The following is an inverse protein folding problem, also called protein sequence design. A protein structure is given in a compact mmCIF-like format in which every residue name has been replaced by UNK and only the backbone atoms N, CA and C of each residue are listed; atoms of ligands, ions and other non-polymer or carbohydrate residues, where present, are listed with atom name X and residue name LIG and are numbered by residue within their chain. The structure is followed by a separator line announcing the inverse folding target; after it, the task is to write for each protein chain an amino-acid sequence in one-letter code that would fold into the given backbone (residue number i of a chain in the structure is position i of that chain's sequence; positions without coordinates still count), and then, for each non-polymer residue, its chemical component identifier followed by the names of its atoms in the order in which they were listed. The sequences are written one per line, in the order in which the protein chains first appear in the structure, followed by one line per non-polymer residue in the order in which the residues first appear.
data_IF_065880402217
#
_entry.id   IF_065880402217
#
_cell.length_a   1.000
_cell.length_b   1.000
_cell.length_c   1.000
_cell.angle_alpha   90.00
_cell.angle_beta   90.00
_cell.angle_gamma   90.00
#
_symmetry.space_group_name_H-M   'P 1'
#
loop_
_entity.id
_entity.type
_entity.pdbx_description
1 polymer ?
#
# COMPACT_ATOMS: atom_id res chain seq x y z
N UNK A 1 54.04 -10.22 -72.16
CA UNK A 1 52.23 -10.68 -72.22
C UNK A 1 52.80 -10.32 -70.26
N UNK A 2 52.05 -9.58 -69.89
CA UNK A 2 52.38 -9.19 -68.84
C UNK A 2 50.62 -9.13 -67.68
N UNK A 3 50.36 -10.43 -66.99
CA UNK A 3 48.97 -10.60 -66.78
C UNK A 3 49.15 -9.67 -65.12
N UNK A 4 48.35 -9.04 -65.13
CA UNK A 4 47.91 -7.82 -63.71
C UNK A 4 47.18 -9.05 -62.77
N UNK A 5 47.24 -9.37 -61.44
CA UNK A 5 46.56 -9.76 -60.97
C UNK A 5 46.04 -8.38 -59.83
N UNK A 6 44.62 -8.98 -59.65
CA UNK A 6 43.71 -7.66 -58.82
C UNK A 6 43.36 -8.14 -57.79
N UNK A 7 44.00 -7.77 -56.91
CA UNK A 7 44.19 -8.24 -55.07
C UNK A 7 42.78 -7.03 -54.69
N UNK A 8 41.17 -8.08 -54.62
CA UNK A 8 40.40 -7.13 -53.98
C UNK A 8 40.27 -6.94 -52.23
N UNK A 9 40.51 -6.47 -51.58
CA UNK A 9 40.41 -6.47 -50.50
C UNK A 9 39.56 -6.22 -49.74
N UNK A 10 38.14 -7.36 -48.55
CA UNK A 10 37.37 -7.18 -48.23
C UNK A 10 37.53 -6.66 -47.21
N UNK A 11 37.40 -5.29 -47.15
CA UNK A 11 36.93 -4.55 -45.48
C UNK A 11 35.85 -5.13 -45.06
N UNK A 12 35.80 -6.21 -44.06
CA UNK A 12 35.13 -6.81 -43.24
C UNK A 12 34.56 -5.38 -42.13
N UNK A 13 33.59 -4.89 -42.16
CA UNK A 13 32.75 -3.81 -41.17
C UNK A 13 32.70 -4.29 -39.94
N UNK A 14 33.43 -4.14 -39.23
CA UNK A 14 32.66 -4.10 -37.69
C UNK A 14 32.09 -3.37 -36.79
N UNK A 15 30.65 -3.80 -37.11
CA UNK A 15 29.40 -3.14 -36.91
C UNK A 15 29.92 -2.69 -35.11
N UNK A 16 30.62 -1.63 -34.35
CA UNK A 16 30.50 -1.64 -33.08
C UNK A 16 29.04 -0.60 -33.02
N UNK A 17 27.93 -1.85 -32.05
CA UNK A 17 27.04 -1.70 -31.50
C UNK A 17 27.09 -0.92 -29.75
N UNK A 18 27.02 0.95 -30.02
CA UNK A 18 27.35 1.49 -29.22
C UNK A 18 26.10 1.28 -28.25
N UNK A 19 26.71 0.46 -27.18
CA UNK A 19 25.81 0.28 -25.53
C UNK A 19 24.98 1.97 -25.88
N UNK A 20 23.98 2.05 -25.52
CA UNK A 20 23.20 3.56 -25.12
C UNK A 20 24.04 3.86 -23.98
N UNK A 21 23.80 5.25 -23.90
CA UNK A 21 24.37 5.84 -22.83
C UNK A 21 23.70 5.49 -21.25
N UNK A 22 22.21 5.31 -21.79
CA UNK A 22 21.22 4.68 -20.61
C UNK A 22 21.61 3.87 -19.97
N UNK A 23 22.48 2.41 -20.36
CA UNK A 23 22.76 0.97 -19.39
C UNK A 23 24.00 1.76 -19.18
N UNK A 24 24.81 2.85 -18.34
CA UNK A 24 25.65 3.42 -17.84
C UNK A 24 25.66 4.11 -16.40
N UNK A 25 23.75 4.21 -16.71
CA UNK A 25 23.12 5.36 -15.20
C UNK A 25 23.08 4.31 -14.81
N UNK A 26 22.44 3.31 -14.40
CA UNK A 26 22.45 2.44 -13.42
C UNK A 26 23.28 0.99 -13.56
N UNK A 27 23.87 1.05 -12.17
CA UNK A 27 24.73 -0.28 -11.77
C UNK A 27 23.35 -1.12 -11.18
N UNK A 28 23.23 -2.23 -12.10
CA UNK A 28 21.95 -3.49 -12.29
C UNK A 28 22.43 -3.74 -10.39
N UNK A 29 23.95 -4.31 -10.15
CA UNK A 29 24.31 -4.84 -8.79
C UNK A 29 23.27 -3.95 -7.83
N UNK A 30 23.29 -2.33 -8.17
CA UNK A 30 22.44 -1.65 -6.87
C UNK A 30 21.15 -1.68 -7.05
N UNK A 31 20.25 -2.70 -8.02
CA UNK A 31 19.00 -3.12 -8.09
C UNK A 31 18.63 -4.07 -7.42
N UNK A 32 19.59 -5.19 -6.57
CA UNK A 32 19.48 -6.18 -5.60
C UNK A 32 18.66 -5.64 -4.59
N UNK A 33 18.47 -4.43 -4.17
CA UNK A 33 17.87 -3.91 -2.59
C UNK A 33 16.79 -3.84 -2.81
N UNK A 34 15.88 -3.66 -4.47
CA UNK A 34 14.34 -3.93 -4.12
C UNK A 34 13.73 -5.34 -5.06
N UNK A 35 12.71 -5.42 -5.00
CA UNK A 35 12.21 -6.75 -5.63
C UNK A 35 10.65 -6.38 -5.89
N UNK A 36 10.58 -6.94 -7.51
CA UNK A 36 9.63 -6.83 -7.94
C UNK A 36 8.23 -7.44 -7.22
N UNK A 37 7.12 -6.34 -7.12
CA UNK A 37 5.70 -7.59 -6.83
C UNK A 37 5.32 -8.26 -7.43
N UNK A 38 5.07 -9.26 -6.53
CA UNK A 38 3.91 -10.48 -7.22
C UNK A 38 2.90 -10.23 -7.83
N UNK A 39 1.81 -11.19 -7.92
CA UNK A 39 0.16 -10.81 -8.46
C UNK A 39 -0.47 -11.17 -7.34
N UNK A 40 -0.31 -12.08 -6.21
CA UNK A 40 -0.67 -11.87 -4.78
C UNK A 40 0.26 -12.14 -3.70
N UNK A 41 -0.29 -12.27 -2.37
CA UNK A 41 0.87 -12.90 -1.32
C UNK A 41 -0.42 -13.51 -0.51
N UNK A 42 0.51 -14.92 -0.50
CA UNK A 42 0.02 -16.17 -0.17
C UNK A 42 -0.07 -15.65 1.31
N UNK A 43 -1.15 -16.14 2.03
CA UNK A 43 -1.02 -16.52 3.79
C UNK A 43 -1.23 -18.09 4.64
N UNK A 44 -0.05 -19.07 4.38
CA UNK A 44 -0.63 -19.64 5.37
C UNK A 44 -1.61 -20.33 6.24
N UNK A 45 -1.58 -19.16 6.93
CA UNK A 45 -2.84 -19.53 8.10
C UNK A 45 -3.99 -19.25 7.48
N UNK A 46 -4.67 -18.28 6.09
CA UNK A 46 -5.71 -18.28 5.74
C UNK A 46 -5.38 -18.55 4.09
N UNK A 47 -5.47 -19.83 3.84
CA UNK A 47 -5.69 -20.54 2.12
C UNK A 47 -6.33 -19.93 1.47
N UNK A 48 -5.56 -19.00 0.30
CA UNK A 48 -6.63 -18.79 -0.54
C UNK A 48 -7.50 -19.65 -1.08
N UNK A 49 -8.95 -18.69 -1.13
CA UNK A 49 -10.13 -19.77 -2.69
C UNK A 49 -10.49 -18.46 -3.00
N UNK A 50 -11.12 -18.79 -4.06
CA UNK A 50 -12.34 -18.25 -4.74
C UNK A 50 -13.28 -17.17 -4.13
N UNK A 51 -13.57 -18.35 -3.08
CA UNK A 51 -15.55 -18.18 -2.43
C UNK A 51 -14.70 -16.78 -1.29
N UNK A 52 -13.20 -17.07 -0.77
CA UNK A 52 -13.12 -16.05 0.32
C UNK A 52 -12.87 -14.83 -0.69
N UNK A 53 -12.37 -14.61 -1.77
CA UNK A 53 -11.93 -13.29 -2.35
C UNK A 53 -13.34 -12.68 -3.15
N UNK A 54 -14.16 -13.48 -2.88
CA UNK A 54 -15.43 -12.37 -3.11
C UNK A 54 -16.24 -12.43 -2.33
N UNK A 55 -16.22 -13.49 -1.17
CA UNK A 55 -16.70 -12.94 0.19
C UNK A 55 -16.43 -11.85 0.70
N UNK A 56 -14.67 -11.58 0.82
CA UNK A 56 -13.94 -10.29 1.22
C UNK A 56 -14.17 -9.12 0.22
N UNK A 57 -14.40 -9.11 -0.72
CA UNK A 57 -14.29 -8.13 -1.95
C UNK A 57 -15.89 -7.19 -1.53
N UNK A 58 -17.10 -8.27 -1.11
CA UNK A 58 -18.38 -7.66 -0.57
C UNK A 58 -17.98 -7.35 0.57
N UNK A 59 -17.74 -8.10 1.26
CA UNK A 59 -17.34 -7.21 2.75
C UNK A 59 -16.73 -5.92 3.41
N UNK A 60 -15.54 -5.61 2.44
CA UNK A 60 -15.11 -4.80 1.95
C UNK A 60 -16.25 -3.43 1.27
N UNK A 61 -17.14 -3.56 0.82
CA UNK A 61 -18.32 -2.72 0.71
C UNK A 61 -18.92 -2.91 1.52
N UNK A 62 -19.05 -3.18 2.40
CA UNK A 62 -20.58 -3.56 3.40
C UNK A 62 -20.13 -2.47 4.26
N UNK A 63 -21.74 -1.53 4.32
CA UNK A 63 -21.82 -0.60 5.48
C UNK A 63 -22.23 -0.74 6.16
N UNK A 64 -23.51 -2.10 6.30
CA UNK A 64 -23.76 -2.69 7.60
C UNK A 64 -22.88 -3.39 8.45
N UNK A 65 -21.30 -3.24 8.14
CA UNK A 65 -20.77 -3.89 9.22
C UNK A 65 -19.94 -2.18 9.83
N UNK A 66 -20.75 -0.62 9.78
CA UNK A 66 -21.03 0.67 10.54
C UNK A 66 -22.24 0.19 10.92
N UNK A 67 -22.01 0.90 12.60
CA UNK A 67 -23.32 0.84 13.22
C UNK A 67 -24.51 1.49 13.00
N UNK A 68 -24.29 2.27 11.97
CA UNK A 68 -25.09 3.24 11.37
C UNK A 68 -25.93 3.02 10.16
N UNK A 69 -24.53 2.22 9.85
CA UNK A 69 -24.55 1.89 8.18
C UNK A 69 -24.45 2.97 7.22
N UNK A 70 -23.45 3.87 7.79
CA UNK A 70 -22.94 4.70 6.57
C UNK A 70 -21.67 4.96 5.93
N UNK A 71 -20.99 3.72 6.82
CA UNK A 71 -19.19 3.68 5.90
C UNK A 71 -18.89 2.23 5.95
N UNK A 72 -18.27 1.85 5.38
CA UNK A 72 -17.64 0.89 4.72
C UNK A 72 -16.08 1.24 4.74
N UNK A 73 -15.19 -0.24 4.54
CA UNK A 73 -13.89 0.01 4.29
C UNK A 73 -13.23 0.83 2.77
N UNK A 74 -14.26 0.80 1.56
CA UNK A 74 -14.33 2.03 0.45
C UNK A 74 -14.12 3.22 1.22
N UNK A 75 -15.04 3.31 2.19
CA UNK A 75 -15.35 4.91 2.19
C UNK A 75 -14.34 5.60 2.44
N UNK A 76 -13.30 4.92 3.55
CA UNK A 76 -11.81 5.69 3.72
C UNK A 76 -10.52 5.06 2.72
N UNK A 77 -10.65 3.80 2.07
CA UNK A 77 -10.02 3.48 1.06
C UNK A 77 -10.54 3.45 -0.41
N UNK A 78 -11.02 4.99 -0.84
CA UNK A 78 -11.33 5.01 -2.45
C UNK A 78 -10.82 3.83 -3.19
N UNK A 79 -11.08 2.47 -3.74
CA UNK A 79 -10.17 1.69 -4.45
C UNK A 79 -9.93 2.57 -5.42
N UNK A 80 -10.41 3.10 -6.24
CA UNK A 80 -10.33 4.34 -7.32
C UNK A 80 -9.39 5.59 -7.43
N UNK A 81 -9.48 6.00 -5.88
CA UNK A 81 -8.43 6.80 -5.98
C UNK A 81 -6.90 6.53 -5.07
N UNK A 82 -6.84 4.91 -5.81
CA UNK A 82 -5.26 4.62 -5.13
C UNK A 82 -5.49 4.17 -3.71
N UNK A 83 -6.73 3.86 -2.98
CA UNK A 83 -7.16 3.15 -1.65
C UNK A 83 -6.81 4.20 -0.98
N UNK A 84 -7.27 5.50 -0.69
CA UNK A 84 -7.24 6.33 -0.12
C UNK A 84 -8.58 7.40 -0.46
N UNK A 85 -8.33 8.85 0.31
CA UNK A 85 -9.45 9.94 0.52
C UNK A 85 -9.12 11.14 -0.32
N UNK A 86 -8.21 11.30 -0.12
CA UNK A 86 -7.34 12.56 -0.48
C UNK A 86 -7.44 13.35 0.41
N UNK A 87 -7.65 13.27 2.12
CA UNK A 87 -8.01 14.33 2.84
C UNK A 87 -6.85 13.74 4.07
N UNK A 88 -6.26 14.67 5.01
CA UNK A 88 -5.62 14.59 6.11
C UNK A 88 -6.09 13.55 7.06
N UNK A 89 -7.54 13.62 7.26
CA UNK A 89 -8.12 12.18 8.05
C UNK A 89 -9.35 12.52 7.52
N UNK A 90 -9.84 10.59 7.67
CA UNK A 90 -10.91 10.46 6.92
C UNK A 90 -11.96 10.30 7.63
N UNK A 91 -13.26 10.39 7.20
CA UNK A 91 -14.64 10.81 7.93
C UNK A 91 -15.20 9.36 8.14
N UNK A 92 -15.15 9.48 9.78
CA UNK A 92 -15.95 7.99 10.08
C UNK A 92 -17.40 8.23 10.64
N UNK A 93 -18.14 7.25 11.36
CA UNK A 93 -19.12 7.35 11.71
C UNK A 93 -19.60 8.90 12.32
N UNK A 94 -20.72 9.12 12.38
CA UNK A 94 -20.96 10.46 12.53
C UNK A 94 -20.17 11.66 12.67
N UNK A 95 -19.53 12.13 11.23
CA UNK A 95 -18.79 12.59 11.16
C UNK A 95 -17.41 12.54 11.96
N UNK A 96 -17.37 11.85 12.80
CA UNK A 96 -16.20 11.70 13.52
C UNK A 96 -14.06 11.84 12.61
N UNK A 97 -13.88 12.35 13.25
CA UNK A 97 -12.59 12.50 12.60
C UNK A 97 -11.19 11.09 13.17
N UNK A 98 -10.64 10.21 12.76
CA UNK A 98 -9.89 9.19 13.15
C UNK A 98 -8.56 10.21 13.13
N UNK A 99 -7.82 9.92 14.51
CA UNK A 99 -6.38 11.26 14.49
C UNK A 99 -5.27 10.79 13.75
N UNK A 100 -5.36 9.71 12.72
CA UNK A 100 -3.97 9.76 11.65
C UNK A 100 -4.89 9.75 10.34
N UNK A 101 -3.68 9.82 8.91
CA UNK A 101 -4.03 9.35 7.77
C UNK A 101 -4.46 8.22 7.39
N UNK A 102 -5.11 7.92 5.95
CA UNK A 102 -5.61 6.38 5.99
C UNK A 102 -4.67 6.16 4.90
N UNK A 103 -3.60 5.44 5.04
CA UNK A 103 -2.56 4.54 4.32
C UNK A 103 -3.70 3.74 3.40
N UNK A 104 -2.89 3.92 1.78
CA UNK A 104 -3.48 2.73 0.52
C UNK A 104 -3.61 1.43 1.35
N UNK A 105 -4.39 0.68 0.88
CA UNK A 105 -4.98 -0.99 1.18
C UNK A 105 -4.35 -1.39 -0.08
N UNK A 106 -3.71 -0.74 -1.13
CA UNK A 106 -2.94 -1.28 -2.42
C UNK A 106 -1.18 -1.62 -1.88
N UNK A 107 -1.01 -3.14 -2.24
CA UNK A 107 0.01 -3.43 -1.94
C UNK A 107 0.47 -3.07 -0.41
N UNK A 108 -0.89 -3.38 0.87
CA UNK A 108 -0.48 -3.63 2.31
C UNK A 108 -0.06 -4.80 2.60
N UNK A 109 -0.42 -5.93 1.93
CA UNK A 109 -0.47 -7.04 2.77
C UNK A 109 1.32 -7.23 2.22
N UNK A 110 2.27 -6.99 1.51
CA UNK A 110 3.47 -7.02 1.62
C UNK A 110 4.68 -6.27 2.79
N UNK A 111 3.89 -5.64 3.68
CA UNK A 111 4.44 -4.95 5.05
C UNK A 111 4.48 -5.67 6.02
N UNK A 112 5.46 -5.44 6.63
CA UNK A 112 5.80 -6.03 7.77
C UNK A 112 4.72 -6.51 9.10
N UNK A 113 4.24 -4.87 9.29
CA UNK A 113 3.04 -5.16 9.83
C UNK A 113 1.78 -3.91 9.68
N UNK A 114 0.63 -3.57 9.82
CA UNK A 114 -0.33 -2.91 9.40
C UNK A 114 -0.25 -1.41 10.29
N UNK A 115 -1.27 -0.34 10.06
CA UNK A 115 -1.29 0.88 10.85
C UNK A 115 0.25 1.16 10.80
N UNK A 116 -0.07 2.95 10.98
CA UNK A 116 1.26 3.26 10.84
C UNK A 116 2.35 3.00 12.39
N UNK A 117 1.66 2.58 13.13
CA UNK A 117 2.68 2.14 14.70
C UNK A 117 2.53 0.65 14.42
N UNK A 118 1.81 -0.27 13.69
CA UNK A 118 2.58 -1.15 13.47
C UNK A 118 1.80 -2.31 14.54
N UNK A 119 0.87 -1.91 15.09
CA UNK A 119 0.16 -2.43 15.70
C UNK A 119 -0.56 -4.26 15.86
N UNK A 120 -1.21 -4.60 14.68
CA UNK A 120 -1.69 -5.50 13.67
C UNK A 120 -0.38 -6.28 13.09
N UNK A 121 0.01 -7.37 12.87
CA UNK A 121 0.73 -8.10 12.32
C UNK A 121 0.54 -8.50 10.77
N UNK A 122 -0.90 -8.19 10.61
CA UNK A 122 -1.05 -8.54 8.58
C UNK A 122 -2.73 -8.09 8.44
N UNK A 123 -3.15 -8.03 7.35
CA UNK A 123 -4.18 -7.09 6.94
C UNK A 123 -5.69 -8.28 7.50
N UNK A 124 -5.21 -9.66 7.70
CA UNK A 124 -6.42 -10.31 8.12
C UNK A 124 -6.95 -9.69 9.74
N UNK A 125 -6.13 -9.27 10.48
CA UNK A 125 -6.32 -8.53 11.87
C UNK A 125 -6.36 -7.43 11.72
N UNK A 126 -5.73 -6.69 11.35
CA UNK A 126 -6.01 -5.03 10.99
C UNK A 126 -7.29 -5.08 10.43
N UNK A 127 -8.38 -5.81 9.60
CA UNK A 127 -9.02 -5.84 8.73
C UNK A 127 -10.26 -5.87 9.94
N UNK A 128 -10.04 -6.00 11.21
CA UNK A 128 -11.28 -6.30 11.97
C UNK A 128 -11.15 -4.76 12.73
N UNK A 129 -10.03 -4.23 13.51
CA UNK A 129 -9.70 -2.84 14.56
C UNK A 129 -11.11 -1.67 13.58
N UNK A 130 -10.55 -1.31 12.68
CA UNK A 130 -11.95 -0.28 12.28
C UNK A 130 -12.97 -0.37 12.45
N UNK A 131 -13.56 -1.96 12.15
CA UNK A 131 -14.96 -2.26 12.64
C UNK A 131 -15.33 -1.57 13.61
N UNK A 132 -14.54 -1.78 14.70
CA UNK A 132 -14.84 -1.84 16.23
C UNK A 132 -14.16 -0.15 16.65
N UNK A 133 -13.50 0.82 15.98
CA UNK A 133 -13.09 1.64 15.82
C UNK A 133 -14.31 2.52 16.07
N UNK A 134 -14.71 3.14 17.62
CA UNK A 134 -15.39 4.10 17.67
C UNK A 134 -15.55 5.53 16.65
N UNK A 135 -14.17 6.23 16.32
CA UNK A 135 -14.48 6.94 15.62
C UNK A 135 -14.32 6.46 14.02
N UNK A 136 -14.48 5.77 13.56
CA UNK A 136 -14.36 4.63 12.00
C UNK A 136 -15.39 4.44 12.11
N UNK A 137 -16.13 2.84 12.55
CA UNK A 137 -17.14 2.23 12.24
C UNK A 137 -18.02 2.24 13.12
N UNK A 138 -17.84 1.86 14.50
CA UNK A 138 -18.13 2.10 15.83
C UNK A 138 -18.93 0.60 16.27
N UNK A 139 -18.86 -0.41 15.58
CA UNK A 139 -19.33 -1.33 16.01
C UNK A 139 -19.12 -1.66 17.16
N UNK A 140 -19.94 -1.96 18.61
CA UNK A 140 -19.88 -2.39 20.28
C UNK A 140 -19.10 -3.69 19.89
N UNK A 141 -19.18 -4.89 19.20
CA UNK A 141 -18.13 -5.50 19.56
C UNK A 141 -18.13 -6.55 18.02
N UNK A 142 -17.74 -7.46 17.88
CA UNK A 142 -17.19 -8.32 16.97
C UNK A 142 -18.94 -9.36 17.01
N UNK A 143 -19.25 -10.26 17.83
CA UNK A 143 -20.33 -10.49 18.03
C UNK A 143 -21.78 -9.98 17.40
N UNK A 144 -21.52 -8.48 17.84
CA UNK A 144 -22.65 -7.86 16.89
C UNK A 144 -22.39 -7.60 15.34
N UNK A 145 -21.55 -7.62 15.22
CA UNK A 145 -21.22 -7.87 13.68
C UNK A 145 -21.09 -8.86 13.05
N UNK A 146 -21.13 -9.61 13.45
CA UNK A 146 -21.57 -11.25 13.42
C UNK A 146 -22.84 -11.69 13.22
N UNK A 147 -23.61 -10.26 14.21
CA UNK A 147 -25.15 -11.18 14.15
C UNK A 147 -26.00 -10.31 13.01
N UNK A 148 -25.23 -9.08 12.77
CA UNK A 148 -25.37 -8.35 11.83
C UNK A 148 -25.79 -9.19 10.51
N UNK A 149 -24.30 -9.90 9.96
CA UNK A 149 -23.98 -10.33 8.99
C UNK A 149 -25.07 -11.94 8.82
N UNK A 150 -25.41 -12.44 10.11
CA UNK A 150 -25.71 -13.76 10.18
C UNK A 150 -27.67 -13.64 9.89
N UNK A 151 -27.81 -12.33 9.80
CA UNK A 151 -29.03 -12.22 9.58
C UNK A 151 -29.37 -12.14 8.12
N UNK A 152 -28.50 -11.99 7.08
CA UNK A 152 -28.41 -11.38 5.88
C UNK A 152 -28.26 -13.02 5.62
N UNK A 153 -29.14 -13.45 5.06
CA UNK A 153 -29.29 -15.13 4.13
C UNK A 153 -27.97 -15.23 3.10
N UNK A 154 -27.81 -14.26 2.47
CA UNK A 154 -26.51 -14.74 1.46
C UNK A 154 -25.22 -14.21 1.50
N UNK A 155 -24.89 -13.39 2.92
CA UNK A 155 -23.92 -13.27 3.66
C UNK A 155 -23.73 -14.67 4.53
N UNK A 156 -24.26 -15.57 5.21
CA UNK A 156 -24.29 -16.83 5.19
C UNK A 156 -24.07 -17.60 4.24
N UNK A 157 -24.43 -17.99 3.35
CA UNK A 157 -24.68 -18.79 1.99
C UNK A 157 -22.91 -19.07 1.48
N UNK A 158 -22.20 -17.67 1.47
CA UNK A 158 -21.16 -17.33 1.27
C UNK A 158 -19.88 -17.67 2.13
N UNK A 159 -20.07 -17.15 3.87
CA UNK A 159 -19.03 -17.58 4.68
C UNK A 159 -19.17 -19.14 4.59
N UNK A 160 -20.42 -20.31 4.54
CA UNK A 160 -19.88 -21.02 4.14
C UNK A 160 -19.32 -21.71 2.48
N UNK A 161 -19.44 -21.04 1.72
CA UNK A 161 -18.39 -21.52 0.74
C UNK A 161 -17.03 -20.86 0.83
N UNK A 162 -16.90 -19.88 1.70
CA UNK A 162 -15.53 -19.36 1.59
C UNK A 162 -14.74 -20.32 3.03
N UNK A 163 -15.20 -20.67 3.60
CA UNK A 163 -14.80 -21.77 4.58
C UNK A 163 -15.64 -23.49 5.16
N UNK A 164 -15.32 -24.02 3.94
CA UNK A 164 -16.26 -25.09 3.65
C UNK A 164 -15.77 -25.94 5.05
N UNK A 165 -14.71 -25.82 5.68
CA UNK A 165 -14.13 -27.25 7.25
C UNK A 165 -14.55 -26.48 8.56
N UNK A 166 -15.54 -25.52 8.20
CA UNK A 166 -15.84 -24.67 9.66
C UNK A 166 -16.76 -24.92 10.02
N UNK A 167 -16.96 -25.83 11.07
CA UNK A 167 -18.53 -25.73 11.45
C UNK A 167 -19.13 -24.58 12.07
N UNK A 168 -18.84 -23.27 12.23
CA UNK A 168 -19.32 -21.97 12.22
C UNK A 168 -18.33 -21.22 11.23
N UNK A 169 -18.71 -21.08 9.83
CA UNK A 169 -18.00 -20.01 9.05
C UNK A 169 -18.37 -18.63 9.23
N UNK A 170 -19.86 -18.19 9.89
CA UNK A 170 -19.46 -17.20 10.14
C UNK A 170 -19.18 -16.59 11.44
N UNK A 171 -18.07 -16.02 11.03
CA UNK A 171 -17.41 -15.68 13.24
C UNK A 171 -16.81 -14.25 12.77
N UNK A 172 -16.48 -13.71 13.65
CA UNK A 172 -15.50 -12.54 13.30
C UNK A 172 -14.28 -12.06 12.61
N UNK A 173 -13.54 -13.35 13.46
CA UNK A 173 -12.22 -13.74 12.86
C UNK A 173 -11.92 -14.03 11.23
N UNK A 174 -13.28 -14.91 10.68
CA UNK A 174 -13.63 -15.28 9.57
C UNK A 174 -13.95 -14.24 8.14
N UNK A 175 -14.26 -12.74 9.10
CA UNK A 175 -14.76 -11.38 8.38
C UNK A 175 -13.50 -10.52 7.89
N UNK A 176 -12.45 -10.68 9.02
CA UNK A 176 -10.85 -10.21 9.20
C UNK A 176 -10.59 -11.01 7.79
N UNK A 177 -10.45 -12.68 8.13
CA UNK A 177 -9.75 -13.63 7.12
C UNK A 177 -10.43 -13.36 5.81
N UNK A 178 -11.50 -13.26 5.37
CA UNK A 178 -12.16 -13.21 4.07
C UNK A 178 -11.60 -11.54 3.49
N UNK A 179 -12.15 -10.24 4.42
CA UNK A 179 -11.11 -9.40 3.88
C UNK A 179 -9.82 -9.19 3.39
N UNK A 180 -9.03 -9.91 4.01
CA UNK A 180 -7.64 -10.28 4.26
C UNK A 180 -6.78 -10.84 3.02
N UNK A 181 -8.29 -11.92 2.52
CA UNK A 181 -7.85 -12.34 1.15
C UNK A 181 -7.89 -11.48 0.08
N UNK A 182 -8.95 -11.06 0.07
CA UNK A 182 -9.21 -9.83 -1.12
C UNK A 182 -8.56 -8.73 -0.78
N UNK A 183 -7.20 -8.00 0.37
CA UNK A 183 -6.36 -7.27 0.26
C UNK A 183 -5.34 -7.41 -0.38
N UNK A 184 -5.37 -9.00 0.06
CA UNK A 184 -3.84 -9.96 -0.52
C UNK A 184 -3.57 -9.75 -2.08
N UNK A 185 -5.04 -9.51 -2.77
CA UNK A 185 -5.53 -9.25 -4.51
C UNK A 185 -4.79 -7.77 -4.60
N UNK A 186 -5.29 -6.67 -3.98
CA UNK A 186 -5.07 -5.43 -4.54
C UNK A 186 -3.45 -5.26 -4.57
N UNK A 187 -2.89 -5.70 -5.72
CA UNK A 187 -1.34 -5.43 -5.61
C UNK A 187 -1.46 -4.94 -7.09
N UNK A 188 -0.87 -3.69 -6.92
CA UNK A 188 -0.20 -2.42 -8.42
C UNK A 188 0.67 -2.75 -8.89
N UNK A 189 1.48 -3.60 -9.85
CA UNK A 189 2.38 -3.64 -10.43
C UNK A 189 3.23 -2.46 -10.90
N UNK A 190 4.24 -1.85 -11.52
CA UNK A 190 4.43 -1.03 -12.13
C UNK A 190 5.41 -0.97 -13.06
N UNK A 191 5.97 0.05 -14.23
CA UNK A 191 6.75 -0.32 -14.97
C UNK A 191 8.17 -0.57 -13.85
N UNK A 192 8.32 -0.04 -12.95
CA UNK A 192 9.45 -0.27 -11.82
C UNK A 192 9.92 -1.67 -11.88
N UNK A 193 8.64 -2.48 -11.65
CA UNK A 193 8.45 -4.08 -11.08
C UNK A 193 8.90 -4.23 -12.97
N UNK A 194 8.61 -4.12 -14.24
CA UNK A 194 9.12 -4.72 -15.36
C UNK A 194 10.70 -4.43 -15.52
N UNK A 195 11.02 -3.39 -15.26
CA UNK A 195 12.38 -2.32 -14.96
C UNK A 195 13.67 -3.72 -13.91
N UNK A 196 12.62 -3.96 -12.88
CA UNK A 196 13.89 -4.87 -12.08
C UNK A 196 13.95 -6.39 -12.93
N UNK A 197 12.57 -6.98 -13.89
CA UNK A 197 12.74 -8.00 -14.52
C UNK A 197 13.48 -8.12 -15.53
N UNK A 198 14.32 -6.70 -15.75
CA UNK A 198 15.19 -6.95 -16.89
C UNK A 198 14.72 -5.98 -18.52
N UNK A 199 13.74 -5.91 -18.03
CA UNK A 199 13.22 -4.41 -19.43
C UNK A 199 13.77 -3.08 -19.27
N UNK A 200 14.81 -3.01 -19.87
CA UNK A 200 15.68 -1.58 -19.80
C UNK A 200 14.90 -0.53 -20.68
N UNK A 201 14.03 -1.02 -20.84
CA UNK A 201 12.89 0.82 -22.04
C UNK A 201 11.71 0.85 -20.79
N UNK A 202 11.34 -0.22 -20.21
CA UNK A 202 10.12 0.49 -19.08
C UNK A 202 10.75 1.20 -18.48
N UNK A 203 11.81 2.40 -18.02
CA UNK A 203 11.68 2.81 -17.57
C UNK A 203 12.89 4.26 -18.69
N UNK A 204 11.98 5.86 -18.31
CA UNK A 204 13.25 6.58 -19.41
C UNK A 204 14.43 6.74 -18.68
N UNK A 205 15.41 7.08 -19.07
CA UNK A 205 16.82 7.84 -18.73
C UNK A 205 16.18 8.90 -17.60
N UNK A 206 15.55 9.43 -17.63
CA UNK A 206 15.24 10.78 -16.63
C UNK A 206 14.66 10.25 -15.24
N UNK A 207 13.79 8.81 -15.22
CA UNK A 207 13.45 8.04 -14.09
C UNK A 207 14.70 7.28 -13.61
N UNK A 208 15.24 6.67 -14.37
CA UNK A 208 16.90 6.12 -13.98
C UNK A 208 18.06 6.82 -13.12
N UNK A 209 17.94 8.17 -14.05
CA UNK A 209 18.60 9.23 -13.52
C UNK A 209 18.22 9.53 -12.03
N UNK A 210 16.77 9.80 -11.25
CA UNK A 210 16.25 10.13 -10.48
C UNK A 210 16.51 8.73 -9.39
N UNK A 211 16.20 7.63 -10.06
CA UNK A 211 16.18 6.28 -9.05
C UNK A 211 17.85 6.16 -8.34
N UNK A 212 18.92 6.71 -9.15
CA UNK A 212 20.18 6.97 -9.00
C UNK A 212 20.02 7.77 -8.16
N UNK A 213 19.71 9.16 -8.23
CA UNK A 213 19.94 10.26 -7.32
C UNK A 213 19.12 9.94 -5.67
N UNK A 214 18.15 9.01 -5.79
CA UNK A 214 17.24 8.35 -5.03
C UNK A 214 18.26 7.43 -4.01
N UNK A 215 19.43 6.66 -4.77
CA UNK A 215 19.71 5.76 -3.91
C UNK A 215 21.65 6.09 -3.30
N UNK A 216 21.95 7.65 -4.27
CA UNK A 216 22.73 8.59 -3.63
C UNK A 216 22.54 9.44 -2.37
N UNK A 217 21.26 10.01 -2.12
CA UNK A 217 21.09 10.45 -1.55
C UNK A 217 20.77 9.80 -0.08
N UNK A 218 20.12 8.28 -0.02
CA UNK A 218 20.53 7.93 0.82
C UNK A 218 19.08 7.27 1.16
N UNK A 219 18.22 7.57 0.17
CA UNK A 219 16.51 7.41 0.63
C UNK A 219 16.11 5.74 1.07
N UNK A 220 16.89 4.62 0.11
CA UNK A 220 16.96 3.06 0.48
C UNK A 220 17.61 2.57 1.69
N UNK A 221 18.58 4.08 2.39
CA UNK A 221 18.50 3.01 4.03
C UNK A 221 17.12 2.45 4.31
N UNK A 222 15.89 2.72 4.39
CA UNK A 222 14.86 2.82 4.78
C UNK A 222 13.62 2.37 3.59
N UNK A 223 13.70 2.91 2.47
CA UNK A 223 13.18 2.86 1.38
C UNK A 223 13.20 1.40 0.41
N UNK A 224 13.82 0.20 0.52
CA UNK A 224 13.65 -0.74 -0.01
C UNK A 224 12.80 -2.15 -0.12
N UNK A 225 13.36 -3.21 -0.86
CA UNK A 225 12.43 -4.49 -0.63
C UNK A 225 11.29 -4.28 -1.59
N UNK A 226 10.53 -4.67 -1.36
CA UNK A 226 9.32 -5.16 -2.51
C UNK A 226 8.27 -3.56 -2.74
N UNK A 227 8.37 -3.45 -1.41
CA UNK A 227 7.29 -1.98 -1.25
C UNK A 227 7.94 -0.79 -1.47
N UNK A 228 9.42 -1.27 -1.90
CA UNK A 228 10.54 0.12 -1.70
C UNK A 228 10.02 1.24 -0.05
N UNK A 229 10.24 -0.03 0.60
CA UNK A 229 9.58 0.43 2.06
C UNK A 229 8.74 -0.22 2.42
N UNK A 230 7.88 -0.18 3.70
CA UNK A 230 6.79 -1.17 4.40
C UNK A 230 7.51 -2.19 5.50
N UNK A 231 9.02 -2.57 5.08
CA UNK A 231 9.31 -3.81 6.13
C UNK A 231 10.26 -3.26 7.55
N UNK A 232 10.13 -1.76 7.72
CA UNK A 232 10.77 -1.82 9.19
C UNK A 232 10.46 -0.65 9.53
N UNK A 233 10.30 -0.44 11.22
CA UNK A 233 10.12 0.55 11.60
C UNK A 233 11.75 2.22 11.69
N UNK A 234 10.75 2.83 11.33
CA UNK A 234 11.94 3.80 11.96
C UNK A 234 11.70 5.40 12.77
N UNK A 235 12.34 6.02 13.34
CA UNK A 235 11.87 7.40 13.64
C UNK A 235 11.68 8.43 12.98
N UNK A 236 10.46 9.24 13.09
CA UNK A 236 10.38 10.39 12.61
C UNK A 236 11.42 11.73 13.33
N UNK A 237 11.87 12.06 12.32
CA UNK A 237 13.12 13.03 12.32
C UNK A 237 14.47 12.60 13.51
N UNK A 238 14.87 11.56 12.21
CA UNK A 238 15.81 10.44 13.10
C UNK A 238 17.06 11.35 13.37
N UNK A 239 17.38 12.42 12.39
CA UNK A 239 18.77 13.04 12.47
C UNK A 239 18.33 14.53 12.88
N UNK A 240 17.48 15.32 12.50
CA UNK A 240 16.50 16.47 12.93
C UNK A 240 15.50 16.39 13.33
N UNK A 241 15.08 16.82 14.33
CA UNK A 241 13.82 16.88 15.58
C UNK A 241 12.74 17.09 14.27
N UNK A 242 11.60 16.29 14.11
CA UNK A 242 10.22 16.59 13.38
C UNK A 242 9.92 17.55 14.38
N UNK A 243 8.97 18.40 13.48
CA UNK A 243 8.57 20.15 14.25
C UNK A 243 7.08 19.44 15.10
N UNK A 244 6.75 19.76 15.93
CA UNK A 244 5.61 19.83 16.96
C UNK A 244 4.96 18.31 16.01
N UNK A 245 5.94 17.44 16.58
CA UNK A 245 5.49 15.91 16.41
C UNK A 245 4.93 15.56 18.01
N UNK A 246 3.65 15.08 17.83
CA UNK A 246 3.28 15.04 19.22
C UNK A 246 2.20 13.75 19.57
N UNK A 247 2.04 12.86 18.17
CA UNK A 247 1.87 11.34 17.73
C UNK A 247 2.82 10.66 18.51
N UNK A 248 2.94 9.33 19.46
CA UNK A 248 3.99 9.43 20.32
C UNK A 248 4.51 7.88 19.32
N UNK A 249 3.41 7.02 18.11
CA UNK A 249 3.65 6.41 17.13
C UNK A 249 3.86 5.28 17.84
N UNK A 250 4.87 4.11 17.87
CA UNK A 250 5.19 3.07 18.57
C UNK A 250 4.72 2.78 19.93
N UNK A 251 5.42 3.45 20.66
CA UNK A 251 5.58 3.42 22.08
C UNK A 251 4.46 3.19 22.60
N UNK A 252 3.10 3.85 21.85
CA UNK A 252 1.57 3.83 22.18
C UNK A 252 1.18 2.35 22.01
N UNK A 253 1.53 1.87 21.33
CA UNK A 253 1.60 0.41 21.27
C UNK A 253 2.64 -0.60 22.26
N UNK A 254 4.07 -0.69 22.30
CA UNK A 254 4.80 -1.23 23.14
C UNK A 254 4.84 -0.43 24.81
N UNK A 255 4.46 0.53 24.76
CA UNK A 255 4.77 0.81 26.05
C UNK A 255 6.51 1.50 26.55
N UNK A 256 7.34 1.03 24.94
CA UNK A 256 8.61 1.30 25.48
C UNK A 256 9.01 2.70 24.63
N UNK A 257 9.60 3.68 25.82
CA UNK A 257 10.01 5.07 25.49
C UNK A 257 10.68 4.71 24.39
N UNK A 258 11.42 4.07 24.23
CA UNK A 258 12.49 3.81 22.84
C UNK A 258 12.29 3.60 21.59
N UNK A 259 10.91 3.27 21.69
CA UNK A 259 9.67 3.08 20.67
C UNK A 259 9.39 4.72 20.12
N UNK A 260 9.17 5.64 20.92
CA UNK A 260 8.51 6.99 20.68
C UNK A 260 9.21 7.59 19.14
N UNK A 261 7.98 8.12 18.98
CA UNK A 261 8.37 8.76 17.71
C UNK A 261 8.61 7.39 16.30
N UNK A 262 8.43 6.37 16.78
CA UNK A 262 8.70 5.78 15.67
C UNK A 262 7.92 5.27 14.61
N UNK A 263 7.48 4.74 13.61
CA UNK A 263 6.99 4.29 12.74
C UNK A 263 7.30 3.22 11.91
N UNK A 264 5.83 2.45 10.96
CA UNK A 264 6.05 1.75 10.14
C UNK A 264 6.19 2.78 8.82
N UNK A 265 7.86 2.44 8.18
CA UNK A 265 8.02 3.39 7.40
C UNK A 265 7.17 2.92 6.34
N UNK A 266 6.26 4.23 5.40
CA UNK A 266 5.23 3.61 4.00
C UNK A 266 5.98 3.29 3.08
N UNK A 267 5.25 2.45 2.36
CA UNK A 267 5.27 1.88 0.84
C UNK A 267 5.92 3.05 0.30
N UNK A 268 6.54 3.21 -0.98
CA UNK A 268 6.22 4.71 -2.03
C UNK A 268 5.60 3.78 -3.21
N UNK A 269 5.26 2.74 -3.18
CA UNK A 269 4.15 2.67 -4.74
C UNK A 269 3.30 3.46 -4.37
N UNK A 270 3.13 3.67 -5.46
CA UNK A 270 1.54 4.98 -5.73
C UNK A 270 1.96 6.04 -5.46
N UNK A 271 2.84 6.19 -4.72
CA UNK A 271 3.16 7.67 -3.75
C UNK A 271 2.67 9.07 -4.72
N UNK A 272 2.95 9.06 -5.80
CA UNK A 272 2.28 9.73 -6.39
C UNK A 272 0.72 10.55 -6.41
N UNK A 273 0.17 9.17 -5.92
CA UNK A 273 -1.33 9.29 -6.23
C UNK A 273 -2.24 9.28 -4.80
N UNK A 274 -1.21 9.38 -3.64
CA UNK A 274 -1.51 8.94 -2.24
C UNK A 274 -1.33 10.56 -1.67
N UNK A 275 -1.27 11.73 -2.05
CA UNK A 275 -1.50 12.74 -1.15
C UNK A 275 -2.75 12.94 -0.33
N UNK A 276 -2.68 13.69 1.11
CA UNK A 276 -1.55 13.86 1.47
C UNK A 276 -0.45 13.43 2.71
N UNK A 277 0.77 13.29 2.73
CA UNK A 277 1.66 12.37 3.28
C UNK A 277 2.16 12.50 4.86
N UNK A 278 2.74 11.57 5.48
CA UNK A 278 2.42 11.37 6.69
C UNK A 278 1.26 10.80 7.44
N UNK A 279 1.85 10.84 8.43
CA UNK A 279 0.47 9.68 9.58
C UNK A 279 -0.49 10.40 9.67
N UNK A 280 -0.27 11.91 9.79
CA UNK A 280 -0.79 12.90 10.16
C UNK A 280 -1.46 13.81 8.73
N UNK A 281 -1.04 13.21 7.52
CA UNK A 281 -1.47 14.52 6.53
C UNK A 281 -0.73 15.67 6.30
N UNK A 282 -0.13 15.63 6.99
CA UNK A 282 0.48 17.71 7.27
C UNK A 282 0.92 17.87 6.04
N UNK A 283 1.07 17.35 5.06
CA UNK A 283 2.03 17.47 3.89
C UNK A 283 1.11 16.90 2.62
N UNK A 284 0.81 18.28 1.88
CA UNK A 284 0.31 18.05 0.99
C UNK A 284 1.30 17.55 -0.96
N UNK A 285 2.36 18.55 -0.73
CA UNK A 285 2.81 18.29 -1.91
C UNK A 285 4.28 17.71 -1.99
N UNK A 286 4.04 16.61 -2.71
CA UNK A 286 5.52 15.40 -2.66
C UNK A 286 7.52 15.57 -2.62
N UNK A 287 7.39 16.53 -3.77
CA UNK A 287 8.48 17.32 -3.62
C UNK A 287 8.60 18.37 -1.94
N UNK A 288 7.85 18.50 -1.56
CA UNK A 288 8.53 19.40 -0.03
C UNK A 288 8.71 18.07 0.93
N UNK A 289 7.38 16.97 0.29
CA UNK A 289 7.61 15.83 1.24
C UNK A 289 9.27 15.33 1.18
N UNK A 290 10.04 14.80 0.03
CA UNK A 290 10.97 14.80 -0.68
C UNK A 290 12.15 15.46 0.41
N UNK A 291 12.00 16.54 0.06
CA UNK A 291 13.14 17.36 0.73
C UNK A 291 12.77 17.59 2.34
N UNK A 292 11.88 17.39 2.99
CA UNK A 292 11.69 17.07 4.41
C UNK A 292 11.82 15.79 4.89
N UNK A 293 12.43 14.93 3.95
CA UNK A 293 12.25 13.37 4.88
C UNK A 293 14.17 13.03 4.11
N UNK A 294 14.61 13.93 3.41
CA UNK A 294 16.05 14.34 3.15
C UNK A 294 17.08 15.49 4.31
N UNK A 295 15.85 16.28 4.89
CA UNK A 295 16.35 17.43 5.97
C UNK A 295 16.35 16.40 7.58
N UNK A 296 15.32 15.49 7.46
CA UNK A 296 14.69 15.26 8.54
C UNK A 296 15.38 13.77 9.21
N UNK A 297 15.34 12.47 8.27
CA UNK A 297 16.34 11.90 7.97
C UNK A 297 17.07 11.29 7.97
N UNK A 298 18.22 12.12 7.08
CA UNK A 298 19.32 11.73 6.65
C UNK A 298 20.47 13.30 6.71
N UNK A 299 19.97 14.44 7.24
CA UNK A 299 20.23 15.69 7.86
C UNK A 299 21.21 16.69 6.33
N UNK A 300 20.16 16.45 5.22
CA UNK A 300 20.80 16.27 4.22
C UNK A 300 19.88 17.66 3.65
N UNK A 301 20.18 18.82 2.92
CA UNK A 301 19.86 19.55 1.91
C UNK A 301 19.87 19.07 0.70
N UNK A 302 18.57 19.04 -0.02
CA UNK A 302 19.00 18.66 -1.30
C UNK A 302 18.51 19.64 -2.30
N UNK A 303 19.20 19.82 -3.43
CA UNK A 303 18.68 20.60 -4.79
C UNK A 303 17.39 20.80 -5.06
N UNK A 304 16.69 21.81 -5.41
CA UNK A 304 15.27 21.43 -6.58
C UNK A 304 15.70 20.71 -7.88
N UNK A 305 16.51 20.21 -8.26
CA UNK A 305 16.96 19.63 -9.09
C UNK A 305 17.29 17.82 -8.44
N UNK A 306 17.21 17.85 -7.66
CA UNK A 306 17.15 16.58 -7.32
C UNK A 306 16.14 16.59 -6.56
N UNK A 307 15.53 16.81 -6.54
CA UNK A 307 14.33 16.80 -5.86
C UNK A 307 13.17 16.28 -6.78
N UNK A 308 13.47 17.16 -7.81
CA UNK A 308 12.65 16.62 -8.96
C UNK A 308 13.13 15.37 -9.72
N UNK A 309 14.65 15.46 -9.98
CA UNK A 309 15.10 14.06 -10.16
C UNK A 309 14.78 12.59 -9.11
N UNK A 310 14.19 13.06 -7.96
CA UNK A 310 13.76 12.00 -7.40
C UNK A 310 12.04 11.73 -7.55
N UNK A 311 11.49 12.96 -7.59
CA UNK A 311 10.33 12.66 -7.73
C UNK A 311 9.37 12.17 -9.25
N UNK A 312 10.81 12.58 -9.99
CA UNK A 312 10.38 11.87 -11.49
C UNK A 312 10.62 10.26 -11.14
N UNK A 313 11.38 9.56 -10.70
CA UNK A 313 11.52 8.27 -10.07
C UNK A 313 10.41 7.93 -9.74
N UNK A 314 10.19 8.49 -8.61
CA UNK A 314 8.87 8.20 -7.69
C UNK A 314 7.30 8.14 -8.67
N UNK A 315 7.43 8.45 -9.93
CA UNK A 315 6.23 8.22 -10.84
C UNK A 315 5.98 7.12 -11.53
N UNK A 316 7.46 6.32 -11.39
CA UNK A 316 7.57 4.86 -11.96
C UNK A 316 7.04 3.99 -11.05
N UNK A 317 6.74 4.43 -9.76
CA UNK A 317 6.62 3.77 -9.05
C UNK A 317 4.99 3.68 -8.94
N UNK A 318 4.05 4.33 -9.99
CA UNK A 318 2.73 3.70 -10.09
C UNK A 318 2.05 2.96 -10.70
N UNK A 319 1.38 1.88 -10.13
CA UNK A 319 1.33 0.84 -10.96
C UNK A 319 -0.28 0.72 -11.61
N UNK A 320 -1.23 -0.19 -12.15
CA UNK A 320 -2.16 0.23 -12.60
C UNK A 320 -3.25 -0.84 -11.39
N UNK A 321 -4.27 0.08 -11.78
CA UNK A 321 -5.79 -0.54 -10.52
C UNK A 321 -6.00 -1.96 -11.29
N UNK A 322 -6.42 -3.19 -10.05
CA UNK A 322 -6.85 -3.98 -11.04
C UNK A 322 -8.36 -3.92 -10.98
N UNK A 323 -8.53 -3.66 -12.08
CA UNK A 323 -10.17 -3.24 -12.95
C UNK A 323 -11.34 -4.13 -12.11
N UNK A 324 -11.19 -5.53 -12.15
CA UNK A 324 -12.09 -6.52 -11.85
C UNK A 324 -13.00 -6.29 -10.28
N UNK A 325 -11.26 -6.30 -9.11
CA UNK A 325 -11.02 -6.01 -7.96
C UNK A 325 -11.71 -4.29 -7.48
N UNK A 326 -11.29 -3.57 -8.00
CA UNK A 326 -11.90 -1.98 -7.98
C UNK A 326 -13.04 -1.86 -8.04
N UNK A 327 -13.92 -2.46 -8.64
CA UNK A 327 -15.46 -2.11 -9.01
C UNK A 327 -17.03 -2.75 -7.82
N UNK A 328 -17.55 -1.65 -7.48
CA UNK A 328 -18.28 -2.44 -6.46
C UNK A 328 -19.33 -3.37 -6.51
N UNK A 329 -18.89 -4.30 -5.53
CA UNK A 329 -19.93 -5.93 -6.43
C UNK A 329 -21.14 -5.46 -5.68
N UNK A 330 -22.61 -6.51 -6.10
CA UNK A 330 -23.60 -6.91 -6.02
C UNK A 330 -23.59 -7.32 -4.49
N UNK A 331 -24.06 -6.28 -3.27
CA UNK A 331 -24.21 -6.85 -1.82
C UNK A 331 -25.47 -7.81 -1.83
N UNK A 332 -25.37 -8.90 -1.03
CA UNK A 332 -26.74 -9.84 -0.68
C UNK A 332 -27.99 -8.86 0.32
N UNK A 333 -28.89 -8.99 -0.31
CA UNK A 333 -29.82 -8.04 0.36
C UNK A 333 -30.15 -8.27 2.00
N UNK A 334 -30.64 -7.06 2.59
CA UNK A 334 -31.26 -7.94 4.38
C UNK A 334 -32.54 -8.79 4.40
N UNK A 335 -32.27 -9.35 5.31
CA UNK A 335 -32.94 -10.24 5.53
C UNK A 335 -34.30 -9.70 6.72
N UNK A 336 -35.49 -10.45 6.61
CA UNK A 336 -36.84 -10.13 7.27
C UNK A 336 -36.04 -9.44 8.67
N UNK A 337 -35.01 -10.24 9.17
CA UNK A 337 -34.67 -9.82 10.69
C UNK A 337 -33.43 -9.59 11.07
N UNK A 338 -33.03 -8.33 9.46
CA UNK A 338 -31.59 -7.51 9.84
C UNK A 338 -32.13 -6.32 10.77
N UNK A 339 -31.38 -6.30 12.03
CA UNK A 339 -31.46 -5.15 12.38
C UNK A 339 -31.26 -3.46 11.53
N UNK A 340 -32.09 -2.68 12.31
CA UNK A 340 -31.90 -1.43 11.91
C UNK A 340 -30.53 -0.67 11.77
N UNK A 341 -29.99 -0.01 11.55
CA UNK A 341 -28.79 0.84 11.69
C UNK A 341 -29.13 1.85 12.78
N UNK A 342 -28.18 2.08 13.86
CA UNK A 342 -28.38 2.67 15.21
C UNK A 342 -27.69 3.89 14.85
N UNK A 343 -28.50 5.20 15.91
CA UNK A 343 -27.63 5.94 15.41
C UNK A 343 -26.42 6.02 16.97
N UNK A 344 -25.20 6.28 16.45
CA UNK A 344 -24.00 6.45 17.16
C UNK A 344 -23.87 7.71 18.32
N UNK A 345 -24.06 7.31 19.57
CA UNK A 345 -23.78 8.31 20.20
C UNK A 345 -22.57 8.62 20.62
N UNK A 346 -21.45 9.93 20.43
CA UNK A 346 -20.38 10.22 20.80
C UNK A 346 -20.51 10.54 22.13
N UNK A 347 -19.49 9.32 23.04
CA UNK A 347 -19.23 9.59 24.65
C UNK A 347 -17.89 10.41 24.87
#
# INVERSE_FOLDING_TARGET
MKKSLLCLLFVAGVSVTTKSNADEIVNRAMLGMFQPLPKSIENPKNPFNDAKLELGHKLFFERRLSLDYTISCHSCHNLKQYGQTGTSFPTGISDQKPGRNSPTVFNAAIHVAQFWDGREPDVEAQAKGPILAGAEMGMPDGDYAVKILKSIPGYVELFKKAFPDSDDALTYDNVGNAIGAYERKLMTPSRFDDYLKGDDKALTDAEKKGLMTFISTGCTTCHNGMGVGGHLYQKLGLVKAWPNLTDEGRSAVTGNEADKFHFKVPSLRNITETAPYLHDGSIKELDMMVKKMAEHQLGRTISDEDTQSIVTFLKSLKGDLPKDLIQRPDLPESGPNTPKPKEYIVK
#
